data_IF_646636873027
#
_entry.id   IF_646636873027
#
_cell.length_a   1.000
_cell.length_b   1.000
_cell.length_c   1.000
_cell.angle_alpha   90.00
_cell.angle_beta   90.00
_cell.angle_gamma   90.00
#
_symmetry.space_group_name_H-M   'P 1'
#
loop_
_entity.id
_entity.type
_entity.pdbx_description
1 polymer ?
#
# COMPACT_ATOMS: atom_id res chain seq x y z
N UNK A 1 28.38 25.12 33.17
CA UNK A 1 27.37 25.87 34.01
C UNK A 1 26.10 24.62 34.01
N UNK A 2 25.68 24.87 35.07
CA UNK A 2 24.44 23.47 35.57
C UNK A 2 23.08 23.83 35.24
N UNK A 3 22.62 23.17 34.65
CA UNK A 3 21.47 23.31 34.00
C UNK A 3 20.09 22.64 35.07
N UNK A 4 19.05 23.50 36.02
CA UNK A 4 18.49 23.20 36.68
C UNK A 4 17.11 22.32 35.70
N UNK A 5 17.46 21.08 36.69
CA UNK A 5 16.07 20.65 35.97
C UNK A 5 14.09 20.98 37.07
N UNK A 6 13.21 20.82 36.19
CA UNK A 6 12.18 21.55 36.32
C UNK A 6 11.17 20.53 36.64
N UNK A 7 11.70 20.06 37.72
CA UNK A 7 10.55 18.73 38.34
C UNK A 7 9.23 19.47 39.03
N UNK A 8 8.05 19.44 37.65
CA UNK A 8 6.97 19.51 38.00
C UNK A 8 5.82 18.68 38.78
N UNK A 9 5.93 19.12 40.10
CA UNK A 9 4.64 18.32 40.71
C UNK A 9 3.57 18.71 40.35
N UNK A 10 2.75 17.00 39.76
CA UNK A 10 1.33 17.30 39.52
C UNK A 10 0.31 17.28 41.05
N UNK A 11 -0.12 18.07 41.17
CA UNK A 11 -0.72 18.36 42.03
C UNK A 11 -2.23 16.90 41.84
N UNK A 12 -2.12 16.10 42.52
CA UNK A 12 -3.22 14.93 42.15
C UNK A 12 -4.68 16.20 43.44
N UNK A 13 -5.83 16.27 42.04
CA UNK A 13 -6.52 16.70 42.60
C UNK A 13 -7.75 15.49 42.83
N UNK A 14 -8.26 15.74 44.10
CA UNK A 14 -9.18 14.47 44.66
C UNK A 14 -10.71 14.56 43.48
N UNK A 15 -11.01 13.98 42.62
CA UNK A 15 -12.35 13.80 42.30
C UNK A 15 -13.26 13.82 42.96
N UNK A 16 -14.83 14.06 42.39
CA UNK A 16 -16.08 14.09 42.85
C UNK A 16 -16.47 12.40 43.00
N UNK A 17 -16.65 11.96 44.14
CA UNK A 17 -17.39 10.75 43.97
C UNK A 17 -18.85 10.16 42.96
N UNK A 18 -18.56 10.20 41.85
CA UNK A 18 -20.01 10.26 41.00
C UNK A 18 -20.32 9.16 41.05
N UNK A 19 -21.60 8.62 41.33
CA UNK A 19 -22.10 6.93 41.30
C UNK A 19 -22.12 6.79 40.29
N UNK A 20 -21.87 5.45 39.31
CA UNK A 20 -21.75 4.72 38.94
C UNK A 20 -22.65 4.88 37.84
N UNK A 21 -23.03 5.51 36.60
CA UNK A 21 -24.00 5.52 35.43
C UNK A 21 -24.33 3.88 35.52
N UNK A 22 -24.95 3.69 35.48
CA UNK A 22 -25.77 2.00 35.08
C UNK A 22 -26.10 2.14 34.09
N UNK A 23 -25.17 1.28 32.86
CA UNK A 23 -25.11 0.70 31.63
C UNK A 23 -26.69 0.22 31.34
N UNK A 24 -27.71 0.67 30.67
CA UNK A 24 -28.78 -0.07 30.51
C UNK A 24 -28.76 -1.04 29.25
N UNK A 25 -28.93 -2.22 28.55
CA UNK A 25 -29.23 -2.83 27.40
C UNK A 25 -30.09 -1.80 26.59
N UNK A 26 -29.29 -1.74 25.36
CA UNK A 26 -30.05 -1.01 24.42
C UNK A 26 -31.15 -1.64 23.47
N UNK A 27 -31.49 -3.13 23.73
CA UNK A 27 -32.20 -3.80 23.18
C UNK A 27 -33.37 -4.22 23.58
N UNK A 28 -33.44 -4.23 24.91
CA UNK A 28 -34.82 -4.42 26.26
C UNK A 28 -34.77 -3.61 27.02
N UNK A 29 -34.00 -2.36 26.84
CA UNK A 29 -33.44 -1.66 28.32
C UNK A 29 -33.80 -1.88 29.47
N UNK A 30 -33.59 -3.43 30.17
CA UNK A 30 -34.38 -3.83 30.74
C UNK A 30 -33.11 -4.27 31.92
N UNK A 31 -32.03 -5.30 31.77
CA UNK A 31 -30.94 -5.39 32.19
C UNK A 31 -30.15 -4.62 32.24
N UNK A 32 -28.92 -4.84 33.09
CA UNK A 32 -27.33 -4.17 32.35
C UNK A 32 -26.90 -4.94 31.83
N UNK A 33 -26.14 -3.88 30.74
CA UNK A 33 -25.40 -4.09 29.82
C UNK A 33 -24.05 -4.31 30.10
N UNK A 34 -24.25 -5.96 30.26
CA UNK A 34 -22.83 -6.86 30.79
C UNK A 34 -21.81 -6.69 29.45
N UNK A 35 -22.48 -6.74 27.79
CA UNK A 35 -21.74 -7.27 26.46
C UNK A 35 -21.82 -6.09 25.59
N UNK A 36 -20.73 -5.46 24.84
CA UNK A 36 -20.70 -4.55 24.14
C UNK A 36 -20.42 -4.83 23.08
N UNK A 37 -21.31 -4.73 21.84
CA UNK A 37 -20.68 -4.32 20.43
C UNK A 37 -19.56 -4.79 19.62
N UNK A 38 -19.00 -5.23 18.70
CA UNK A 38 -17.54 -5.11 18.45
C UNK A 38 -17.15 -3.87 17.44
N UNK A 39 -18.34 -3.73 16.77
CA UNK A 39 -18.79 -3.39 15.35
C UNK A 39 -19.41 -1.96 15.91
N UNK A 40 -20.14 -1.49 16.73
CA UNK A 40 -21.04 0.20 17.27
C UNK A 40 -20.72 0.61 19.05
N UNK A 41 -20.15 -0.59 19.39
CA UNK A 41 -20.36 -0.48 20.81
C UNK A 41 -21.18 -0.47 22.21
N UNK A 42 -22.29 -0.65 20.98
CA UNK A 42 -23.66 -0.61 21.64
C UNK A 42 -23.68 -1.82 22.68
N UNK A 43 -24.38 -1.28 23.94
CA UNK A 43 -24.46 -2.56 25.32
C UNK A 43 -25.63 -3.21 25.50
N UNK A 44 -25.36 -4.53 25.31
CA UNK A 44 -26.44 -5.37 25.65
C UNK A 44 -26.15 -6.37 26.60
N UNK A 45 -27.69 -7.04 27.85
CA UNK A 45 -27.52 -7.59 28.83
C UNK A 45 -27.29 -9.15 28.64
N UNK A 46 -27.49 -9.53 27.10
CA UNK A 46 -27.41 -10.98 26.81
C UNK A 46 -27.21 -11.33 25.17
N UNK A 47 -27.09 -12.81 25.30
CA UNK A 47 -26.57 -13.18 23.40
C UNK A 47 -27.81 -13.32 22.85
N UNK A 48 -29.01 -13.63 23.05
CA UNK A 48 -30.19 -13.01 22.62
C UNK A 48 -30.45 -11.62 21.90
N UNK A 49 -30.10 -10.76 22.68
CA UNK A 49 -29.84 -9.01 22.93
C UNK A 49 -29.15 -9.36 21.83
N UNK A 50 -28.07 -9.93 21.59
CA UNK A 50 -26.80 -8.88 21.01
C UNK A 50 -27.02 -9.68 19.07
N UNK A 51 -28.25 -10.84 19.11
CA UNK A 51 -28.17 -11.98 18.11
C UNK A 51 -29.22 -10.52 17.26
N UNK A 52 -30.69 -10.08 18.12
CA UNK A 52 -31.67 -8.71 17.69
C UNK A 52 -30.95 -7.49 17.69
N UNK A 53 -29.69 -7.08 18.32
CA UNK A 53 -29.24 -6.14 17.92
C UNK A 53 -28.49 -6.13 16.32
N UNK A 54 -27.49 -7.45 16.23
CA UNK A 54 -26.99 -7.56 14.45
C UNK A 54 -27.70 -7.69 13.44
N UNK A 55 -29.02 -8.11 13.93
CA UNK A 55 -30.14 -8.37 13.14
C UNK A 55 -31.07 -7.07 12.67
N UNK A 56 -31.21 -5.76 13.72
CA UNK A 56 -31.88 -5.01 13.46
C UNK A 56 -32.06 -3.54 14.04
N UNK A 57 -30.97 -3.70 14.87
CA UNK A 57 -30.09 -2.16 15.80
C UNK A 57 -28.67 -1.92 15.52
N UNK A 58 -27.90 -2.49 14.24
CA UNK A 58 -26.91 -2.18 14.35
C UNK A 58 -26.28 -0.93 13.66
N UNK A 59 -25.94 -0.38 13.27
CA UNK A 59 -25.83 0.96 12.72
C UNK A 59 -24.97 0.18 11.57
N UNK A 60 -23.98 -0.52 11.85
CA UNK A 60 -22.92 -0.99 10.76
C UNK A 60 -23.25 -2.31 10.00
N UNK A 61 -24.54 -2.49 9.87
CA UNK A 61 -25.59 -3.46 8.99
C UNK A 61 -26.93 -2.50 8.58
N UNK A 62 -27.72 -1.83 9.22
CA UNK A 62 -28.32 -0.54 8.28
C UNK A 62 -27.99 -0.05 7.33
N UNK A 63 -26.49 0.52 7.38
CA UNK A 63 -26.09 1.06 6.32
C UNK A 63 -25.86 0.21 4.97
N UNK A 64 -26.11 -0.91 4.81
CA UNK A 64 -25.97 -1.60 3.89
C UNK A 64 -27.06 -2.03 3.21
N UNK A 65 -28.79 -1.70 3.75
CA UNK A 65 -29.82 -2.26 3.04
C UNK A 65 -31.00 -1.13 3.14
N UNK A 66 -31.18 -0.06 3.53
CA UNK A 66 -32.25 0.68 4.09
C UNK A 66 -31.63 1.89 2.63
N UNK A 67 -31.56 2.20 1.68
CA UNK A 67 -31.15 3.11 1.22
C UNK A 67 -31.71 3.00 -0.18
N UNK A 68 -33.38 2.35 -0.37
CA UNK A 68 -33.79 2.34 -1.64
C UNK A 68 -35.34 2.67 -1.24
N UNK A 69 -35.20 4.20 -1.49
CA UNK A 69 -36.27 4.95 -1.54
C UNK A 69 -36.13 6.08 -1.33
N UNK A 70 -35.92 6.99 -1.64
CA UNK A 70 -36.14 8.26 -1.83
C UNK A 70 -35.15 9.32 -3.07
N UNK A 71 -35.10 9.13 -3.86
CA UNK A 71 -34.80 9.88 -5.23
C UNK A 71 -33.84 11.13 -4.90
N UNK A 72 -32.58 10.61 -5.93
CA UNK A 72 -31.61 11.40 -5.68
C UNK A 72 -30.13 10.97 -5.64
N UNK A 73 -30.12 9.93 -6.24
CA UNK A 73 -28.21 9.25 -6.45
C UNK A 73 -28.65 8.13 -7.49
N UNK A 74 -28.78 8.26 -8.67
CA UNK A 74 -28.35 7.41 -9.92
C UNK A 74 -27.35 7.44 -10.21
N UNK A 75 -26.75 6.09 -10.16
CA UNK A 75 -25.07 5.87 -10.40
C UNK A 75 -23.97 5.26 -10.08
N UNK A 76 -24.44 4.37 -9.69
CA UNK A 76 -23.26 3.73 -8.58
C UNK A 76 -23.44 2.39 -8.34
N UNK A 77 -24.66 1.50 -9.20
CA UNK A 77 -24.80 -0.57 -9.05
C UNK A 77 -24.94 -0.61 -10.22
N UNK A 78 -24.19 0.31 -11.36
CA UNK A 78 -24.41 -0.23 -12.69
C UNK A 78 -22.87 0.00 -13.65
N UNK A 79 -22.08 -0.02 -12.36
CA UNK A 79 -20.61 -0.04 -13.02
C UNK A 79 -19.87 -1.48 -13.45
N UNK A 80 -20.53 -2.64 -13.20
CA UNK A 80 -20.48 -4.10 -13.41
C UNK A 80 -19.97 -4.95 -14.30
N UNK A 81 -20.58 -3.93 -15.58
CA UNK A 81 -21.16 -4.94 -16.95
C UNK A 81 -20.44 -4.42 -17.84
N UNK A 82 -19.32 -3.39 -17.88
CA UNK A 82 -18.39 -3.31 -18.66
C UNK A 82 -16.78 -2.63 -18.44
N UNK A 83 -16.07 -3.06 -18.06
CA UNK A 83 -14.83 -3.06 -17.92
C UNK A 83 -14.12 -2.99 -19.18
N UNK A 84 -13.01 -2.00 -19.04
CA UNK A 84 -12.46 -1.42 -20.29
C UNK A 84 -11.38 -2.34 -20.57
N UNK A 85 -11.33 -2.72 -19.19
CA UNK A 85 -9.54 -3.46 -19.18
C UNK A 85 -9.83 -4.92 -19.42
N UNK A 86 -10.95 -5.63 -18.86
CA UNK A 86 -11.11 -7.37 -18.89
C UNK A 86 -12.49 -7.50 -19.21
N UNK A 87 -12.63 -8.39 -19.89
CA UNK A 87 -13.49 -8.77 -20.57
C UNK A 87 -14.94 -9.45 -19.47
N UNK A 88 -15.61 -9.53 -19.90
CA UNK A 88 -16.49 -9.71 -17.99
C UNK A 88 -17.00 -11.31 -17.45
N UNK A 89 -16.55 -11.91 -19.18
CA UNK A 89 -16.38 -13.50 -18.59
C UNK A 89 -15.06 -13.63 -17.29
N UNK A 90 -13.70 -12.86 -17.44
CA UNK A 90 -12.39 -13.34 -16.97
C UNK A 90 -12.64 -12.99 -15.11
N UNK A 91 -13.99 -12.02 -15.14
CA UNK A 91 -14.00 -10.93 -13.57
C UNK A 91 -14.50 -12.07 -12.67
N UNK A 92 -15.90 -13.12 -13.46
CA UNK A 92 -16.39 -13.85 -12.19
C UNK A 92 -15.28 -15.20 -11.38
N UNK A 93 -14.23 -15.24 -12.55
CA UNK A 93 -12.98 -16.24 -12.26
C UNK A 93 -12.67 -16.24 -10.56
N UNK A 94 -12.21 -15.08 -10.53
CA UNK A 94 -11.26 -14.33 -9.59
C UNK A 94 -11.27 -14.00 -8.29
N UNK A 95 -12.64 -13.73 -8.13
CA UNK A 95 -14.04 -13.30 -6.93
C UNK A 95 -13.60 -13.83 -6.18
N UNK A 96 -13.12 -15.34 -6.18
CA UNK A 96 -12.85 -16.12 -4.77
C UNK A 96 -11.45 -15.45 -4.05
N UNK A 97 -11.86 -14.51 -2.48
CA UNK A 97 -10.47 -13.83 -2.12
C UNK A 97 -9.83 -14.95 -1.49
N UNK A 98 -8.75 -15.18 -2.47
CA UNK A 98 -7.61 -15.72 -1.48
C UNK A 98 -7.42 -15.25 -0.19
N UNK A 99 -7.43 -16.00 0.71
CA UNK A 99 -6.80 -15.39 1.45
C UNK A 99 -5.40 -14.84 1.79
N UNK A 100 -5.46 -13.38 1.43
CA UNK A 100 -3.96 -12.79 2.05
C UNK A 100 -3.29 -12.93 3.36
N UNK A 101 -3.01 -14.33 3.38
CA UNK A 101 -2.26 -14.23 4.92
C UNK A 101 -1.65 -12.85 4.71
N UNK A 102 -1.68 -11.95 6.01
CA UNK A 102 -0.77 -10.79 6.45
C UNK A 102 0.01 -10.76 6.84
N UNK A 103 0.61 -10.43 5.89
CA UNK A 103 2.43 -10.63 5.97
C UNK A 103 2.38 -9.73 7.33
N UNK A 104 3.09 -10.91 8.15
CA UNK A 104 3.10 -10.20 10.01
C UNK A 104 4.10 -9.35 9.44
N UNK A 105 4.39 -8.41 10.31
CA UNK A 105 5.25 -7.42 10.19
C UNK A 105 6.14 -8.22 10.99
N UNK A 106 7.18 -9.12 10.44
CA UNK A 106 8.30 -9.63 10.90
C UNK A 106 9.43 -8.41 10.87
N UNK A 107 9.53 -7.94 11.86
CA UNK A 107 10.24 -6.57 12.70
C UNK A 107 11.93 -6.44 11.40
N UNK A 108 11.72 -5.98 10.39
CA UNK A 108 12.68 -6.37 9.83
C UNK A 108 13.24 -4.53 9.11
N UNK A 109 14.09 -4.65 10.95
CA UNK A 109 14.68 -2.88 10.97
C UNK A 109 15.65 -2.07 10.15
N UNK A 110 16.44 -3.23 9.28
CA UNK A 110 17.63 -3.28 8.47
C UNK A 110 17.58 -2.95 7.24
N UNK A 111 16.42 -2.63 6.28
CA UNK A 111 17.14 -2.35 5.05
C UNK A 111 17.25 -0.56 5.70
N UNK A 112 18.53 -0.05 5.63
CA UNK A 112 19.28 0.65 5.17
C UNK A 112 18.58 1.49 3.68
N UNK A 113 17.98 2.74 4.38
CA UNK A 113 18.96 4.35 3.99
C UNK A 113 19.64 4.62 2.64
N UNK A 114 19.45 3.50 1.77
CA UNK A 114 19.81 3.24 -0.02
C UNK A 114 18.86 3.67 -0.43
N UNK A 115 17.57 5.06 -0.19
CA UNK A 115 17.18 5.91 -1.11
C UNK A 115 17.81 6.73 -2.22
N UNK A 116 18.41 5.42 -3.09
CA UNK A 116 18.84 5.83 -4.52
C UNK A 116 17.63 6.84 -5.01
N UNK A 117 18.07 8.26 -5.10
CA UNK A 117 16.60 9.06 -4.81
C UNK A 117 15.90 9.04 -6.38
N UNK A 118 15.94 8.38 -7.19
CA UNK A 118 15.32 8.58 -8.79
C UNK A 118 14.53 7.94 -8.80
N UNK A 119 14.28 6.66 -7.82
CA UNK A 119 13.00 5.99 -8.10
C UNK A 119 11.89 6.35 -7.49
N UNK A 120 11.81 7.00 -6.47
CA UNK A 120 10.93 7.02 -5.70
C UNK A 120 9.84 8.49 -5.86
N UNK A 121 8.56 7.88 -5.67
CA UNK A 121 7.67 8.86 -6.15
C UNK A 121 7.46 10.18 -5.18
N UNK A 122 8.27 11.32 -5.83
CA UNK A 122 8.24 12.71 -5.03
C UNK A 122 6.90 13.35 -4.31
N UNK A 123 6.79 13.99 -3.62
CA UNK A 123 5.47 14.79 -2.72
C UNK A 123 4.44 15.21 -4.06
N UNK A 124 5.26 16.09 -5.06
CA UNK A 124 4.88 16.45 -5.98
C UNK A 124 3.73 15.82 -6.86
N UNK A 125 4.43 14.39 -7.36
CA UNK A 125 3.69 13.96 -8.18
C UNK A 125 2.80 12.83 -7.51
N UNK A 126 2.97 12.39 -6.08
CA UNK A 126 1.39 12.21 -5.34
C UNK A 126 0.77 13.26 -5.22
N UNK A 127 0.91 14.71 -5.14
CA UNK A 127 -0.12 15.67 -5.22
C UNK A 127 -0.63 15.14 -6.86
N UNK A 128 0.21 15.84 -8.11
CA UNK A 128 -0.88 15.44 -9.03
C UNK A 128 -1.30 14.52 -9.60
N UNK A 129 -1.02 13.48 -8.76
CA UNK A 129 -1.89 11.89 -9.28
C UNK A 129 -3.34 11.84 -8.45
N UNK A 130 -2.90 12.71 -7.15
CA UNK A 130 -4.56 12.90 -6.32
C UNK A 130 -5.40 13.72 -7.09
N UNK A 131 -4.91 14.77 -7.41
CA UNK A 131 -5.49 16.02 -8.23
C UNK A 131 -6.33 15.39 -9.52
N UNK A 132 -5.87 14.53 -9.93
CA UNK A 132 -6.45 14.18 -11.45
C UNK A 132 -7.74 13.59 -11.14
N UNK A 133 -8.99 14.11 -12.23
CA UNK A 133 -9.78 13.68 -11.99
C UNK A 133 -10.45 12.57 -12.76
N UNK A 134 -9.31 12.39 -13.51
CA UNK A 134 -9.23 11.23 -14.47
C UNK A 134 -8.93 10.05 -13.50
N UNK A 135 -8.12 10.23 -13.53
CA UNK A 135 -7.60 9.13 -12.99
C UNK A 135 -8.63 8.27 -11.52
N UNK A 136 -9.19 9.20 -10.61
CA UNK A 136 -9.99 8.51 -9.82
C UNK A 136 -11.35 7.98 -10.01
N UNK A 137 -11.17 8.39 -12.01
CA UNK A 137 -12.53 7.31 -12.66
C UNK A 137 -11.76 6.74 -13.54
N UNK A 138 -10.84 6.33 -13.27
CA UNK A 138 -10.32 5.36 -14.04
C UNK A 138 -10.06 4.17 -13.34
N UNK A 139 -9.78 4.54 -12.36
CA UNK A 139 -9.92 3.88 -11.01
C UNK A 139 -11.12 3.00 -10.28
N UNK A 140 -12.14 3.57 -10.88
CA UNK A 140 -13.27 3.10 -10.48
C UNK A 140 -13.96 2.03 -11.31
N UNK A 141 -13.05 1.94 -12.38
CA UNK A 141 -13.21 0.48 -13.40
C UNK A 141 -12.88 -1.11 -12.32
N UNK A 142 -13.83 -1.84 -12.41
CA UNK A 142 -13.65 -3.08 -11.69
C UNK A 142 -12.19 -3.97 -12.67
N UNK A 143 -12.14 -3.66 -13.48
CA UNK A 143 -11.25 -4.50 -14.43
C UNK A 143 -10.10 -4.30 -14.59
N UNK A 144 -9.69 -2.92 -14.24
CA UNK A 144 -8.51 -2.18 -13.91
C UNK A 144 -7.78 -2.34 -12.11
N UNK A 145 -8.79 -2.41 -11.70
CA UNK A 145 -8.21 -2.53 -9.73
C UNK A 145 -7.87 -4.42 -9.91
N UNK A 146 -9.20 -5.34 -10.50
CA UNK A 146 -8.55 -6.28 -10.47
C UNK A 146 -7.52 -6.63 -11.03
N UNK A 147 -6.48 -6.05 -12.34
CA UNK A 147 -5.24 -6.73 -13.27
C UNK A 147 -4.56 -5.90 -12.06
N UNK A 148 -4.24 -4.52 -11.27
CA UNK A 148 -3.94 -4.04 -10.08
C UNK A 148 -3.48 -5.05 -9.03
N UNK A 149 -4.73 -5.86 -8.75
CA UNK A 149 -4.44 -6.47 -7.80
C UNK A 149 -3.81 -8.36 -7.89
N UNK A 150 -3.92 -8.59 -9.04
CA UNK A 150 -3.20 -9.58 -9.69
C UNK A 150 -1.70 -9.63 -9.99
N UNK A 151 -1.35 -7.95 -10.07
CA UNK A 151 0.06 -7.48 -10.06
C UNK A 151 0.63 -7.60 -8.88
N UNK A 152 0.12 -7.36 -7.84
CA UNK A 152 0.61 -6.97 -6.29
C UNK A 152 0.39 -8.76 -5.85
N UNK A 153 -0.59 -9.54 -6.05
CA UNK A 153 -0.62 -10.97 -5.57
C UNK A 153 0.90 -11.13 -6.24
N UNK A 154 1.52 -10.93 -7.25
CA UNK A 154 2.52 -11.86 -7.96
C UNK A 154 3.56 -11.99 -7.11
N UNK A 155 3.96 -11.31 -5.95
CA UNK A 155 4.95 -11.06 -5.26
C UNK A 155 4.98 -11.93 -4.30
N UNK A 156 3.44 -12.55 -3.49
CA UNK A 156 3.14 -13.47 -2.32
C UNK A 156 3.69 -15.01 -2.33
N UNK A 157 3.98 -15.67 -3.68
CA UNK A 157 3.22 -16.79 -3.76
C UNK A 157 4.79 -18.54 -4.10
N UNK A 158 5.60 -17.50 -3.74
CA UNK A 158 7.24 -18.30 -4.63
C UNK A 158 8.20 -19.19 -3.36
N UNK A 159 7.62 -18.67 -2.12
CA UNK A 159 8.48 -19.31 -1.16
C UNK A 159 8.50 -20.66 0.15
N UNK A 160 6.41 -20.72 -0.10
CA UNK A 160 6.04 -21.50 1.07
C UNK A 160 5.60 -22.82 1.05
N UNK A 161 5.52 -23.01 0.14
CA UNK A 161 4.97 -24.90 -0.31
C UNK A 161 6.67 -25.78 0.20
N UNK A 162 7.15 -25.26 1.06
CA UNK A 162 8.30 -25.95 2.16
C UNK A 162 7.65 -27.40 2.58
N UNK A 163 6.63 -28.26 2.00
CA UNK A 163 5.97 -29.46 2.63
C UNK A 163 6.18 -29.58 3.96
N UNK A 164 6.00 -29.50 5.46
CA UNK A 164 5.87 -30.01 6.28
C UNK A 164 5.62 -31.22 6.47
N UNK A 165 6.52 -32.03 5.81
CA UNK A 165 6.19 -33.19 6.08
C UNK A 165 5.96 -33.80 7.70
N UNK A 166 4.81 -34.22 8.27
CA UNK A 166 4.69 -34.43 9.80
C UNK A 166 5.31 -35.94 9.34
N UNK A 167 6.39 -36.51 9.35
CA UNK A 167 7.49 -37.87 10.22
C UNK A 167 6.82 -38.61 11.59
N UNK A 168 5.29 -38.33 11.44
CA UNK A 168 4.64 -39.76 12.45
C UNK A 168 5.21 -40.86 11.75
N UNK A 169 6.58 -41.82 12.02
CA UNK A 169 6.37 -43.22 12.33
C UNK A 169 6.28 -43.69 10.87
N UNK A 170 6.79 -44.17 10.13
CA UNK A 170 6.96 -45.07 8.85
C UNK A 170 7.97 -45.24 8.56
N UNK A 171 9.04 -46.19 8.45
CA UNK A 171 10.07 -46.47 7.69
C UNK A 171 10.23 -46.61 5.57
N UNK A 172 10.57 -45.69 5.23
CA UNK A 172 10.17 -46.06 3.55
C UNK A 172 11.39 -45.45 3.12
N UNK A 173 11.39 -45.91 2.07
CA UNK A 173 12.94 -46.04 0.85
C UNK A 173 13.90 -45.42 0.50
N UNK A 174 14.87 -45.01 0.85
CA UNK A 174 15.85 -43.97 0.09
C UNK A 174 15.86 -44.24 -1.12
N UNK A 175 14.85 -42.80 -1.70
CA UNK A 175 14.85 -42.33 -3.08
C UNK A 175 16.20 -41.10 -2.97
N UNK A 176 17.12 -41.08 -3.23
CA UNK A 176 18.16 -40.38 -3.77
C UNK A 176 17.51 -39.40 -4.56
N UNK A 177 17.16 -38.35 -3.93
CA UNK A 177 16.98 -36.98 -4.34
C UNK A 177 18.10 -36.38 -4.91
N UNK A 178 18.51 -36.66 -5.80
CA UNK A 178 18.98 -35.65 -7.04
C UNK A 178 18.64 -34.41 -7.07
N UNK A 179 19.77 -33.81 -6.22
CA UNK A 179 19.79 -32.43 -5.86
C UNK A 179 20.28 -31.99 -7.28
N UNK A 180 19.27 -31.55 -8.56
CA UNK A 180 19.13 -30.77 -9.32
C UNK A 180 19.94 -29.43 -8.89
N UNK A 181 21.34 -29.56 -8.95
CA UNK A 181 22.35 -28.29 -8.60
C UNK A 181 21.74 -27.69 -10.31
N UNK A 182 20.78 -27.19 -10.59
CA UNK A 182 20.38 -26.25 -11.64
C UNK A 182 21.33 -25.18 -11.41
N UNK A 183 22.40 -24.85 -11.83
CA UNK A 183 23.46 -23.85 -11.67
C UNK A 183 22.93 -22.50 -11.15
N UNK A 184 23.43 -22.01 -10.42
CA UNK A 184 23.85 -21.08 -10.10
C UNK A 184 24.67 -19.75 -11.67
N UNK A 185 23.50 -19.50 -12.63
CA UNK A 185 23.68 -19.25 -13.56
C UNK A 185 23.33 -17.31 -13.57
N UNK A 186 24.26 -17.06 -12.16
CA UNK A 186 24.23 -15.48 -11.91
C UNK A 186 24.40 -14.79 -13.29
N UNK A 187 23.45 -14.07 -14.30
CA UNK A 187 23.40 -13.15 -14.73
C UNK A 187 22.40 -12.05 -14.97
N UNK A 188 21.42 -13.28 -14.97
CA UNK A 188 20.23 -12.68 -15.74
C UNK A 188 19.55 -11.83 -14.13
N UNK A 189 19.60 -10.24 -13.87
CA UNK A 189 18.73 -9.94 -12.65
C UNK A 189 17.77 -10.16 -12.95
N UNK A 190 17.58 -11.01 -11.36
CA UNK A 190 16.35 -11.77 -11.11
C UNK A 190 15.28 -10.20 -11.16
N UNK A 191 14.28 -10.52 -12.30
CA UNK A 191 13.46 -9.37 -12.50
C UNK A 191 12.49 -10.00 -11.49
N UNK A 192 12.07 -9.53 -10.08
CA UNK A 192 10.76 -9.58 -9.56
C UNK A 192 9.86 -10.59 -9.95
N UNK A 193 9.09 -11.22 -9.29
CA UNK A 193 8.19 -11.90 -10.23
C UNK A 193 6.63 -10.54 -10.39
N UNK A 194 6.81 -9.72 -9.67
CA UNK A 194 5.92 -8.54 -9.48
C UNK A 194 6.14 -7.80 -10.99
N UNK A 195 7.21 -7.60 -11.24
CA UNK A 195 7.80 -6.83 -12.63
C UNK A 195 7.46 -7.57 -13.69
N UNK A 196 7.91 -8.85 -13.47
CA UNK A 196 7.43 -9.85 -14.63
C UNK A 196 5.90 -9.79 -15.01
N UNK A 197 5.06 -9.97 -14.05
CA UNK A 197 3.31 -9.92 -13.69
C UNK A 197 3.39 -8.61 -14.42
N UNK A 198 3.62 -7.17 -14.32
CA UNK A 198 3.71 -6.33 -14.75
C UNK A 198 3.87 -5.92 -16.10
N UNK A 199 4.93 -6.79 -16.84
CA UNK A 199 5.12 -6.72 -18.17
C UNK A 199 4.42 -7.53 -18.71
N UNK A 200 3.68 -8.75 -18.21
CA UNK A 200 3.02 -9.68 -19.05
C UNK A 200 1.71 -9.02 -19.14
N UNK A 201 1.02 -8.37 -18.39
CA UNK A 201 -0.32 -7.66 -18.18
C UNK A 201 0.18 -6.28 -19.29
N UNK A 202 0.72 -5.64 -19.22
CA UNK A 202 1.02 -4.28 -20.47
C UNK A 202 1.41 -5.12 -21.58
N UNK A 203 1.95 -6.33 -21.80
CA UNK A 203 1.74 -6.88 -23.26
C UNK A 203 0.59 -7.52 -23.45
N UNK A 204 -0.57 -7.84 -22.70
CA UNK A 204 -1.29 -8.63 -22.95
C UNK A 204 -2.75 -7.49 -23.01
N UNK A 205 -2.73 -6.57 -22.26
CA UNK A 205 -3.92 -5.50 -21.99
C UNK A 205 -3.13 -4.25 -22.58
N UNK A 206 -3.58 -3.89 -24.20
CA UNK A 206 -2.75 -2.45 -24.18
C UNK A 206 -3.52 -1.54 -23.68
N UNK A 207 -5.07 -1.32 -23.44
CA UNK A 207 -5.46 -0.11 -22.58
C UNK A 207 -4.63 -0.03 -21.37
N UNK A 208 -4.42 -1.19 -20.67
CA UNK A 208 -3.48 -0.99 -19.70
C UNK A 208 -2.50 -0.22 -19.38
N UNK A 209 -1.45 -0.82 -20.47
CA UNK A 209 -0.35 0.06 -21.29
C UNK A 209 -0.47 1.40 -21.17
N UNK A 210 -1.94 1.96 -21.95
CA UNK A 210 -1.74 3.30 -22.23
C UNK A 210 -2.15 4.15 -21.25
N UNK A 211 -2.53 3.36 -19.82
CA UNK A 211 -3.27 3.76 -18.86
C UNK A 211 -1.82 4.32 -18.03
N UNK A 212 -0.82 3.00 -18.17
CA UNK A 212 0.30 3.08 -16.91
C UNK A 212 1.29 4.74 -17.72
N UNK A 213 1.29 4.90 -18.95
CA UNK A 213 1.70 5.62 -19.94
C UNK A 213 1.29 7.00 -19.57
N UNK A 214 -0.25 7.23 -19.74
CA UNK A 214 -1.21 8.60 -18.84
C UNK A 214 -0.84 8.72 -17.43
N UNK A 215 -0.59 7.97 -17.02
CA UNK A 215 -0.81 7.91 -15.29
C UNK A 215 1.13 8.62 -15.35
N UNK A 216 1.96 7.95 -16.18
CA UNK A 216 3.15 8.57 -15.91
C UNK A 216 3.51 10.10 -16.54
N UNK A 217 2.82 10.15 -17.62
CA UNK A 217 2.62 11.32 -18.05
C UNK A 217 1.83 12.56 -16.58
N UNK A 218 0.80 11.99 -16.34
CA UNK A 218 0.28 12.83 -15.34
C UNK A 218 1.28 13.38 -14.06
N UNK A 219 1.76 12.30 -13.52
CA UNK A 219 2.99 12.30 -13.15
C UNK A 219 4.10 12.98 -12.96
N UNK A 220 4.36 13.56 -14.60
CA UNK A 220 5.57 14.04 -15.05
C UNK A 220 6.71 13.22 -14.88
N UNK A 221 6.93 12.11 -15.32
CA UNK A 221 7.35 11.21 -15.56
C UNK A 221 8.01 11.10 -16.71
N UNK A 222 7.07 11.21 -18.01
CA UNK A 222 6.89 11.24 -19.40
C UNK A 222 6.91 12.93 -19.92
N UNK A 223 7.28 13.17 -20.67
CA UNK A 223 6.63 14.25 -21.29
C UNK A 223 6.39 14.13 -22.85
N UNK A 224 5.38 14.55 -23.23
CA UNK A 224 5.28 14.36 -25.04
C UNK A 224 6.52 15.09 -25.57
N UNK A 225 6.88 14.45 -26.99
CA UNK A 225 7.75 14.87 -27.55
C UNK A 225 7.51 16.06 -28.21
N UNK A 226 6.43 15.93 -28.21
CA UNK A 226 5.63 17.60 -29.21
C UNK A 226 6.11 18.88 -28.20
N UNK A 227 5.95 18.91 -27.09
CA UNK A 227 6.01 20.09 -26.18
C UNK A 227 7.74 20.54 -26.04
N UNK A 228 8.17 20.07 -25.93
CA UNK A 228 9.61 20.56 -26.44
C UNK A 228 9.99 20.86 -27.34
N UNK A 229 9.53 20.82 -28.50
CA UNK A 229 9.47 21.26 -30.04
C UNK A 229 8.75 22.66 -30.25
N UNK A 230 8.06 22.96 -29.24
CA UNK A 230 7.34 24.22 -29.50
C UNK A 230 7.81 25.81 -29.91
N UNK A 231 9.24 25.99 -29.55
CA UNK A 231 10.17 26.67 -30.08
C UNK A 231 10.48 26.39 -31.80
N UNK A 232 10.42 25.28 -32.54
CA UNK A 232 11.07 25.09 -33.65
C UNK A 232 10.04 24.65 -35.36
N UNK A 233 9.75 25.60 -35.53
CA UNK A 233 8.70 25.24 -36.93
C UNK A 233 8.83 24.52 -37.80
N UNK A 234 9.71 22.93 -37.62
CA UNK A 234 9.85 22.68 -38.64
C UNK A 234 9.52 20.93 -39.09
N UNK A 235 8.06 20.59 -37.97
CA UNK A 235 8.16 19.44 -37.54
C UNK A 235 7.01 19.04 -38.93
N UNK A 236 6.40 20.34 -39.37
CA UNK A 236 5.20 19.26 -40.27
C UNK A 236 5.24 18.33 -40.98
N UNK A 237 5.70 17.39 -41.34
CA UNK A 237 5.72 16.62 -43.13
C UNK A 237 6.15 15.34 -42.14
N UNK A 238 6.16 14.75 -41.27
CA UNK A 238 6.42 13.47 -40.67
C UNK A 238 5.11 12.59 -40.48
N UNK A 239 4.61 11.13 -40.92
CA UNK A 239 3.60 11.54 -40.84
C UNK A 239 3.84 9.76 -39.36
N UNK A 240 2.86 9.99 -38.68
CA UNK A 240 1.86 8.55 -37.97
C UNK A 240 3.28 7.99 -37.45
N UNK A 241 3.58 7.90 -36.71
CA UNK A 241 4.36 6.81 -36.12
C UNK A 241 4.16 7.78 -34.31
N UNK A 242 3.18 6.39 -33.88
CA UNK A 242 3.12 6.51 -32.37
C UNK A 242 3.95 7.29 -31.49
N UNK A 243 3.44 8.41 -30.95
CA UNK A 243 4.41 9.48 -30.34
C UNK A 243 4.96 8.81 -29.39
N UNK A 244 6.23 9.93 -29.91
CA UNK A 244 7.43 9.18 -28.95
C UNK A 244 7.50 10.00 -27.41
N UNK A 245 7.28 8.95 -26.58
CA UNK A 245 6.95 9.38 -25.00
C UNK A 245 8.53 9.32 -24.67
N UNK A 246 9.17 10.57 -24.39
CA UNK A 246 10.30 11.24 -23.63
C UNK A 246 10.23 10.60 -22.08
N UNK A 247 11.38 10.14 -21.41
CA UNK A 247 11.62 10.47 -19.76
C UNK A 247 11.70 11.84 -19.52
N UNK A 248 11.05 12.58 -18.91
CA UNK A 248 11.52 13.71 -18.45
C UNK A 248 12.58 13.80 -17.89
N UNK A 249 13.72 15.16 -18.28
CA UNK A 249 14.75 15.39 -17.84
C UNK A 249 14.63 15.48 -16.24
N UNK A 250 15.47 13.99 -15.39
CA UNK A 250 15.80 14.07 -13.91
C UNK A 250 16.77 15.00 -13.76
N UNK A 251 15.80 15.93 -12.64
CA UNK A 251 16.77 17.06 -12.35
C UNK A 251 18.03 16.71 -11.70
N UNK A 252 19.38 16.21 -12.73
CA UNK A 252 20.16 16.19 -11.78
C UNK A 252 20.40 17.03 -10.59
N UNK A 253 20.85 16.92 -9.65
CA UNK A 253 21.21 18.25 -8.83
C UNK A 253 22.26 19.12 -8.89
N UNK A 254 22.28 20.35 -9.58
CA UNK A 254 23.10 20.89 -10.19
C UNK A 254 24.18 20.91 -9.12
N UNK A 255 25.24 19.85 -9.14
CA UNK A 255 26.49 19.87 -7.83
C UNK A 255 26.71 21.67 -8.10
N UNK A 256 26.78 21.96 -6.94
CA UNK A 256 27.03 23.67 -6.48
C UNK A 256 28.17 23.52 -6.65
N UNK A 257 28.78 23.39 -7.83
CA UNK A 257 30.08 23.88 -7.51
C UNK A 257 30.79 24.87 -6.70
N UNK A 258 31.18 24.82 -5.97
CA UNK A 258 31.03 25.80 -4.62
C UNK A 258 32.16 26.34 -5.25
N UNK A 259 31.40 27.80 -5.52
CA UNK A 259 32.47 29.41 -5.67
C UNK A 259 33.16 29.22 -4.10
N UNK A 260 34.23 28.52 -4.59
CA UNK A 260 35.49 28.63 -3.38
C UNK A 260 35.80 29.94 -3.04
N UNK A 261 35.26 30.74 -2.87
CA UNK A 261 35.48 31.17 -1.99
C UNK A 261 36.64 31.43 -0.98
N UNK A 262 37.73 31.45 -1.11
CA UNK A 262 38.81 31.08 -0.25
C UNK A 262 38.51 32.33 1.05
N UNK A 263 38.33 31.75 2.51
CA UNK A 263 38.26 32.97 3.42
C UNK A 263 38.50 31.68 4.22
N UNK A 264 39.75 31.62 4.83
CA UNK A 264 40.45 31.35 5.91
C UNK A 264 39.89 30.35 6.78
N UNK A 265 40.70 29.02 7.48
CA UNK A 265 41.19 29.02 8.97
C UNK A 265 40.48 29.09 10.01
N UNK A 266 39.75 28.22 10.67
CA UNK A 266 39.60 28.07 11.97
C UNK A 266 39.72 26.35 12.24
N UNK A 267 41.02 26.35 13.19
CA UNK A 267 41.32 24.95 13.32
C UNK A 267 40.02 24.88 14.86
N UNK A 268 39.37 23.39 14.78
CA UNK A 268 39.18 23.16 16.10
C UNK A 268 39.23 21.69 16.08
N UNK A 269 40.32 21.27 16.74
CA UNK A 269 40.59 19.88 17.80
C UNK A 269 39.35 19.87 18.44
N UNK A 270 38.51 18.55 18.64
CA UNK A 270 37.76 18.20 19.72
C UNK A 270 38.07 16.66 19.18
N UNK A 271 38.90 15.93 19.61
CA UNK A 271 38.67 14.76 20.40
C UNK A 271 37.02 14.69 21.26
N UNK A 272 36.89 13.17 21.31
CA UNK A 272 36.37 12.14 22.14
C UNK A 272 35.71 10.81 21.59
N UNK A 273 36.75 9.28 21.50
CA UNK A 273 36.58 8.80 22.47
C UNK A 273 35.16 7.79 22.42
N UNK A 274 35.20 6.43 21.60
CA UNK A 274 34.62 5.55 22.05
C UNK A 274 34.38 5.39 23.48
N UNK A 275 32.78 4.13 23.36
CA UNK A 275 33.30 3.00 24.83
C UNK A 275 32.26 1.88 23.76
N UNK A 276 32.55 1.12 23.68
CA UNK A 276 31.78 -0.51 23.77
C UNK A 276 31.62 -1.43 25.16
N UNK A 277 30.17 -1.56 25.63
CA UNK A 277 30.12 -2.48 26.77
C UNK A 277 28.91 -3.45 26.47
N UNK A 278 29.57 -4.87 26.48
CA UNK A 278 28.80 -6.34 25.85
C UNK A 278 28.35 -6.28 27.45
N UNK A 279 27.12 -6.27 28.01
CA UNK A 279 26.59 -7.28 29.04
C UNK A 279 25.56 -8.02 29.04
N UNK A 280 26.66 -9.19 29.61
CA UNK A 280 26.07 -10.60 29.51
C UNK A 280 25.26 -10.57 30.51
N UNK A 281 24.07 -11.29 30.57
CA UNK A 281 23.39 -11.75 31.67
C UNK A 281 22.79 -13.18 31.62
N UNK A 282 23.20 -13.99 32.74
CA UNK A 282 22.87 -15.23 32.57
C UNK A 282 21.25 -15.43 33.37
#
# INVERSE_FOLDING_TARGET
>A
MRGKGRNRRIASAKAPNAKPDVIVCAVCNKGDGKYKCPKCRAPFCCVQCSKDHKTKHCPATVNASETAATEGAATASNIDLQSQYLPSKVLKHVLTPRKRTRRTESDDESDSQDDEPGWNITPEMKKKLQQSTWLRKELQDGGLRHLIGMIDAASDDDEEEGEEEVDEGGSKPKYQRYKSNRGNNGSNSSISPRVLALARTKHSHPKFAAFIDQMMLTAGVLTHADDTAHNTLESLMGGGGRDGLALAPVPRPTATLGNSVAEADLDTDDDSSSDSSTEDCE
#
